data_IF_036523357168
#
_entry.id   IF_036523357168
#
_cell.length_a   1.000
_cell.length_b   1.000
_cell.length_c   1.000
_cell.angle_alpha   90.00
_cell.angle_beta   90.00
_cell.angle_gamma   90.00
#
_symmetry.space_group_name_H-M   'P 1'
#
loop_
_entity.id
_entity.type
_entity.pdbx_description
1 polymer ?
#
# COMPACT_ATOMS: atom_id res chain seq x y z
N UNK A 1 -2.95 23.10 17.24
CA UNK A 1 -3.81 22.69 16.41
C UNK A 1 -4.54 21.14 16.50
N UNK A 2 -5.46 21.34 15.93
CA UNK A 2 -6.76 20.25 16.25
C UNK A 2 -6.11 18.48 15.06
N UNK A 3 -5.49 17.61 15.90
CA UNK A 3 -4.69 16.81 14.81
C UNK A 3 -6.25 15.86 14.69
N UNK A 4 -6.32 15.93 12.93
CA UNK A 4 -7.42 15.21 12.16
C UNK A 4 -6.89 13.83 12.37
N UNK A 5 -8.10 13.32 12.77
CA UNK A 5 -8.09 11.57 12.98
C UNK A 5 -7.90 11.24 11.07
N UNK A 6 -7.04 10.51 11.05
CA UNK A 6 -6.34 9.83 9.87
C UNK A 6 -5.85 8.40 9.74
N UNK A 7 -6.21 7.48 9.34
CA UNK A 7 -5.15 6.55 8.57
C UNK A 7 -4.01 6.70 7.36
N UNK A 8 -2.57 6.25 7.67
CA UNK A 8 -1.45 6.57 7.28
C UNK A 8 -1.65 6.13 5.82
N UNK A 9 -1.21 7.22 4.72
CA UNK A 9 -1.72 7.58 3.62
C UNK A 9 -0.87 6.32 3.24
N UNK A 10 -0.22 4.93 3.20
CA UNK A 10 0.53 4.09 2.32
C UNK A 10 -0.96 3.35 2.20
N UNK A 11 -2.36 3.51 3.21
CA UNK A 11 -3.47 2.20 3.21
C UNK A 11 -4.20 3.57 2.35
N UNK A 12 -4.67 2.57 1.00
CA UNK A 12 -5.08 3.19 -0.37
C UNK A 12 -5.98 2.03 -0.86
N UNK A 13 -7.15 2.53 -1.58
CA UNK A 13 -7.68 1.44 -2.35
C UNK A 13 -6.87 0.82 -3.28
N UNK A 14 -7.23 -0.80 -3.18
CA UNK A 14 -6.34 -1.90 -3.83
C UNK A 14 -4.97 -2.07 -3.71
N UNK A 15 -4.65 -1.67 -1.98
CA UNK A 15 -3.55 -2.24 -1.32
C UNK A 15 -3.86 -3.82 -1.15
N UNK A 16 -2.53 -4.28 -1.04
CA UNK A 16 -1.98 -5.63 -0.50
C UNK A 16 -1.55 -5.78 1.01
N UNK A 17 -2.13 -6.80 1.54
CA UNK A 17 -1.47 -6.85 3.16
C UNK A 17 -0.95 -8.21 3.26
N UNK A 18 0.35 -7.97 3.86
CA UNK A 18 0.80 -10.06 3.63
C UNK A 18 -0.16 -10.71 4.68
N UNK A 19 -0.12 -12.16 3.74
CA UNK A 19 -0.12 -13.28 4.07
C UNK A 19 0.26 -13.65 5.54
N UNK A 20 -0.30 -14.74 5.95
CA UNK A 20 0.70 -15.32 7.51
C UNK A 20 1.46 -14.40 8.32
N UNK A 21 1.35 -13.52 8.65
CA UNK A 21 2.01 -12.24 9.63
C UNK A 21 0.79 -11.77 10.06
N UNK A 22 1.31 -11.06 11.44
CA UNK A 22 0.70 -9.84 11.90
C UNK A 22 0.72 -8.96 11.12
N UNK A 23 -0.17 -7.89 10.11
CA UNK A 23 -0.35 -6.58 9.60
C UNK A 23 -0.70 -5.57 10.50
N UNK A 24 -0.19 -4.36 10.58
CA UNK A 24 -0.83 -3.12 11.43
C UNK A 24 -0.98 -2.45 10.35
N UNK A 25 -2.55 -1.80 10.93
CA UNK A 25 -2.97 -0.75 10.67
C UNK A 25 -3.07 0.63 11.92
N UNK A 26 -2.31 1.81 10.85
CA UNK A 26 -2.15 2.52 11.83
C UNK A 26 -2.31 3.79 11.13
N UNK A 27 -2.44 4.75 12.21
CA UNK A 27 -2.43 6.73 11.69
C UNK A 27 -2.41 7.29 13.03
N UNK A 28 -2.85 8.46 12.97
CA UNK A 28 -3.27 9.96 14.04
C UNK A 28 -4.38 10.20 14.07
N UNK A 29 -4.30 11.15 15.18
CA UNK A 29 -5.80 11.11 15.59
C UNK A 29 -5.70 12.12 17.02
N UNK A 30 -7.05 12.51 17.54
CA UNK A 30 -6.68 13.04 19.09
C UNK A 30 -6.92 12.09 20.17
N UNK A 31 -5.96 12.34 21.21
CA UNK A 31 -5.80 11.44 21.94
C UNK A 31 -7.37 11.12 23.02
N UNK A 32 -7.52 9.49 23.46
CA UNK A 32 -8.41 8.93 23.47
C UNK A 32 -10.06 8.98 22.94
N UNK A 33 -9.14 9.51 21.68
CA UNK A 33 -10.35 8.68 20.27
C UNK A 33 -10.23 6.95 20.20
N UNK A 34 -11.54 6.74 20.27
CA UNK A 34 -11.40 5.07 20.12
C UNK A 34 -11.77 5.25 18.64
N UNK A 35 -10.81 3.87 18.27
CA UNK A 35 -11.28 3.58 16.80
C UNK A 35 -11.53 1.85 16.47
N UNK A 36 -11.83 2.03 15.92
CA UNK A 36 -12.07 0.58 15.34
C UNK A 36 -11.86 -0.03 13.56
N UNK A 37 -11.57 -1.09 13.63
CA UNK A 37 -10.90 -0.99 12.31
C UNK A 37 -11.41 -2.17 11.77
N UNK A 38 -11.79 -2.58 10.62
CA UNK A 38 -12.77 -3.98 10.80
C UNK A 38 -11.98 -4.10 8.71
N UNK A 39 -11.99 -5.75 9.10
CA UNK A 39 -11.98 -6.30 7.74
C UNK A 39 -11.88 -7.60 7.53
N UNK A 40 -13.00 -8.07 6.47
CA UNK A 40 -13.83 -8.74 6.80
C UNK A 40 -14.63 -9.63 7.66
N UNK A 41 -14.65 -10.70 8.22
CA UNK A 41 -15.30 -11.02 9.26
C UNK A 41 -15.01 -10.80 10.40
N UNK A 42 -13.43 -9.94 10.68
CA UNK A 42 -12.62 -9.68 11.61
C UNK A 42 -12.69 -8.30 11.94
N UNK A 43 -13.11 -7.71 13.79
CA UNK A 43 -12.68 -6.19 13.50
C UNK A 43 -11.96 -6.38 15.13
N UNK A 44 -11.10 -4.97 14.89
CA UNK A 44 -9.77 -4.95 15.68
C UNK A 44 -9.83 -3.44 16.49
N UNK A 45 -9.89 -3.55 17.60
CA UNK A 45 -10.03 -1.81 18.62
C UNK A 45 -8.70 -1.24 19.14
N UNK A 46 -8.48 0.28 19.19
CA UNK A 46 -7.71 0.08 19.63
C UNK A 46 -7.96 1.68 20.56
N UNK A 47 -7.19 2.89 21.18
CA UNK A 47 -7.11 4.49 21.47
C UNK A 47 -6.13 4.77 21.19
N UNK A 48 -6.31 6.26 20.66
CA UNK A 48 -5.49 7.05 20.16
C UNK A 48 -4.21 7.40 21.49
N UNK A 49 -3.06 7.48 21.69
CA UNK A 49 -2.27 8.26 22.29
C UNK A 49 -0.79 8.56 22.07
N UNK A 50 -1.03 9.34 22.60
CA UNK A 50 0.38 10.82 21.79
C UNK A 50 -0.12 11.24 20.15
N UNK A 51 -1.40 11.35 19.87
CA UNK A 51 -1.40 11.83 18.41
C UNK A 51 -1.53 10.65 17.51
N UNK A 52 -0.92 9.09 18.33
CA UNK A 52 -0.65 7.76 17.25
C UNK A 52 -1.90 6.28 17.55
N UNK A 53 -2.31 5.99 16.56
CA UNK A 53 -2.78 4.80 16.97
C UNK A 53 -2.40 3.65 16.14
N UNK A 54 -2.46 2.06 16.41
CA UNK A 54 -2.02 1.44 15.90
C UNK A 54 -2.92 0.04 16.45
N UNK A 55 -3.71 -0.98 15.47
CA UNK A 55 -3.79 -1.99 15.65
C UNK A 55 -3.30 -3.23 15.10
N UNK A 56 -3.10 -4.40 15.73
CA UNK A 56 -2.66 -5.30 14.59
C UNK A 56 -3.58 -6.38 14.39
N UNK A 57 -3.65 -6.39 13.26
CA UNK A 57 -4.88 -7.44 12.29
C UNK A 57 -3.75 -8.89 12.44
N UNK A 58 -4.57 -10.11 13.28
CA UNK A 58 -3.75 -11.06 13.35
C UNK A 58 -3.81 -11.98 11.88
N UNK A 59 -2.53 -12.89 11.94
CA UNK A 59 -2.44 -13.38 10.63
C UNK A 59 -3.57 -14.40 9.40
N UNK A 60 -3.60 -13.94 7.90
CA UNK A 60 -4.74 -14.11 7.69
C UNK A 60 -4.16 -15.29 5.97
N UNK A 61 -4.95 -16.05 5.85
CA UNK A 61 -4.76 -16.59 4.30
C UNK A 61 -4.46 -15.85 3.23
N UNK A 62 -3.83 -16.23 2.60
CA UNK A 62 -3.98 -15.04 0.60
C UNK A 62 -5.45 -15.04 0.05
N UNK A 63 -6.04 -14.37 -0.71
CA UNK A 63 -6.86 -14.39 -1.34
C UNK A 63 -8.28 -14.13 -0.99
N UNK A 64 -7.96 -13.68 0.64
CA UNK A 64 -9.07 -12.50 0.99
C UNK A 64 -9.19 -11.20 0.30
N UNK A 65 -10.56 -10.69 0.20
CA UNK A 65 -10.44 -9.76 -0.27
C UNK A 65 -11.60 -8.85 0.46
N UNK A 66 -11.63 -7.76 0.62
CA UNK A 66 -13.19 -6.97 1.37
C UNK A 66 -12.69 -5.52 1.30
N UNK A 67 -13.24 -4.76 1.92
CA UNK A 67 -13.12 -3.15 2.18
C UNK A 67 -12.50 -3.33 3.57
N UNK A 68 -11.46 -2.32 3.59
CA UNK A 68 -10.82 -2.39 5.22
C UNK A 68 -11.30 -1.04 5.61
N UNK A 69 -12.65 -0.72 6.61
CA UNK A 69 -13.27 0.32 7.95
C UNK A 69 -12.86 0.36 8.76
N UNK A 70 -12.37 1.92 8.80
CA UNK A 70 -11.85 2.76 9.99
C UNK A 70 -13.05 3.63 10.73
N UNK A 71 -13.41 3.39 11.93
CA UNK A 71 -14.08 4.20 12.24
C UNK A 71 -13.24 5.18 13.25
N UNK A 72 -13.52 6.31 13.71
CA UNK A 72 -12.76 7.41 14.39
C UNK A 72 -14.38 8.25 15.22
N UNK A 73 -14.47 7.39 16.62
CA UNK A 73 -15.80 7.33 16.78
C UNK A 73 -17.24 7.75 16.05
N UNK A 74 -17.27 9.23 15.25
CA UNK A 74 -18.33 9.01 14.68
C UNK A 74 -18.41 9.47 13.27
N UNK A 75 -17.08 9.50 13.13
CA UNK A 75 -16.40 9.55 11.95
C UNK A 75 -15.74 8.10 11.08
N UNK A 76 -16.13 7.69 9.57
CA UNK A 76 -15.83 6.60 8.91
C UNK A 76 -14.64 6.86 7.66
N UNK A 77 -13.84 6.11 7.70
CA UNK A 77 -13.22 5.86 5.93
C UNK A 77 -12.93 4.58 5.67
N UNK A 78 -13.16 4.88 4.25
CA UNK A 78 -13.17 2.72 3.60
C UNK A 78 -12.27 3.01 2.77
N UNK A 79 -11.42 2.17 2.82
CA UNK A 79 -10.62 1.59 2.01
C UNK A 79 -11.15 0.42 0.92
N UNK A 80 -11.26 0.37 -0.35
CA UNK A 80 -11.40 -0.11 -0.98
C UNK A 80 -10.63 -1.14 -1.49
N UNK A 81 -11.48 -2.89 -1.73
CA UNK A 81 -10.49 -3.29 -2.48
C UNK A 81 -9.04 -4.03 -1.84
N UNK A 82 -9.33 -4.02 -0.55
CA UNK A 82 -7.95 -4.54 0.04
C UNK A 82 -7.97 -5.80 0.05
N UNK A 83 -6.81 -6.69 -0.21
CA UNK A 83 -6.49 -7.88 -0.35
C UNK A 83 -5.36 -8.49 0.39
N UNK A 84 -5.72 -9.55 0.84
CA UNK A 84 -4.33 -10.49 1.66
C UNK A 84 -3.41 -11.21 0.69
N UNK A 85 -2.76 -11.28 0.71
CA UNK A 85 -1.60 -11.48 -0.60
C UNK A 85 0.07 -11.53 -0.06
N UNK A 86 1.07 -12.19 -1.47
CA UNK A 86 2.35 -11.71 -0.71
C UNK A 86 2.81 -10.02 -1.08
N UNK A 87 3.63 -9.21 -0.10
CA UNK A 87 4.23 -8.38 -0.40
C UNK A 87 5.62 -8.20 -0.46
N UNK A 88 5.67 -7.88 -1.40
CA UNK A 88 7.64 -7.99 -1.82
C UNK A 88 8.15 -6.25 -1.51
N UNK A 89 8.77 -6.03 -0.45
CA UNK A 89 9.52 -4.77 -1.27
C UNK A 89 10.58 -4.78 -1.77
N UNK A 90 10.74 -3.96 -3.07
CA UNK A 90 12.08 -3.85 -3.82
C UNK A 90 13.23 -2.50 -3.57
N UNK A 91 13.71 -2.68 -2.72
CA UNK A 91 14.56 -1.58 -2.23
C UNK A 91 16.01 -1.54 -2.99
N UNK A 92 16.49 -1.01 -3.53
CA UNK A 92 17.91 -0.67 -4.19
C UNK A 92 18.63 0.49 -4.74
N UNK A 93 19.55 0.22 -5.87
CA UNK A 93 20.18 1.54 -5.97
C UNK A 93 19.64 1.34 -7.30
N UNK A 94 20.18 2.38 -8.08
CA UNK A 94 19.36 3.09 -9.46
C UNK A 94 18.79 1.85 -10.32
N UNK A 95 19.33 0.55 -10.28
CA UNK A 95 18.86 -0.83 -11.26
C UNK A 95 17.46 -0.90 -10.04
N UNK A 96 17.25 -0.68 -9.66
CA UNK A 96 15.83 -0.57 -8.85
C UNK A 96 14.83 0.47 -9.71
N UNK A 97 15.48 1.63 -9.80
CA UNK A 97 14.54 2.52 -10.22
C UNK A 97 14.02 2.69 -11.77
N UNK A 98 15.33 1.71 -12.69
CA UNK A 98 14.91 1.27 -13.84
C UNK A 98 13.68 0.78 -14.43
N UNK A 99 12.76 1.79 -15.40
CA UNK A 99 11.51 1.55 -15.44
C UNK A 99 11.24 0.80 -16.85
N UNK A 100 10.22 0.07 -16.60
CA UNK A 100 9.82 -0.75 -17.51
C UNK A 100 9.72 -0.38 -19.03
N UNK A 101 9.28 1.26 -19.24
CA UNK A 101 9.32 1.60 -20.43
C UNK A 101 10.68 1.65 -21.15
N UNK A 102 11.36 1.86 -20.31
CA UNK A 102 13.07 1.94 -20.39
C UNK A 102 13.32 0.71 -21.04
N UNK A 103 13.50 -0.21 -21.03
CA UNK A 103 13.62 -1.91 -21.67
C UNK A 103 13.26 -2.03 -22.97
N UNK A 104 14.56 -2.51 -23.31
CA UNK A 104 14.84 -2.99 -24.64
C UNK A 104 13.06 -3.67 -25.12
N UNK A 105 13.16 -4.55 -24.27
CA UNK A 105 11.62 -5.35 -24.51
C UNK A 105 10.61 -5.11 -24.40
N UNK A 106 10.30 -3.85 -23.72
CA UNK A 106 9.00 -3.15 -23.39
C UNK A 106 7.97 -2.98 -24.24
N UNK A 107 7.39 -3.24 -25.78
CA UNK A 107 6.83 -3.57 -26.26
C UNK A 107 6.15 -5.17 -26.44
N UNK A 108 6.94 -5.89 -26.34
CA UNK A 108 6.95 -6.85 -25.99
C UNK A 108 6.08 -7.57 -24.59
N UNK A 109 6.73 -6.73 -23.61
CA UNK A 109 6.21 -7.56 -22.39
C UNK A 109 5.24 -6.73 -21.91
N UNK A 110 4.31 -5.75 -22.46
CA UNK A 110 2.97 -5.11 -22.42
C UNK A 110 1.94 -5.78 -22.60
N UNK A 111 2.33 -6.22 -24.24
CA UNK A 111 1.46 -6.93 -25.25
C UNK A 111 1.54 -8.60 -24.48
N UNK A 112 2.23 -8.94 -23.37
CA UNK A 112 2.07 -10.04 -23.32
C UNK A 112 1.42 -10.19 -21.44
N UNK A 113 0.82 -9.20 -21.44
CA UNK A 113 0.75 -8.79 -20.08
C UNK A 113 -0.74 -9.43 -20.19
N UNK A 114 -1.25 -10.46 -19.49
CA UNK A 114 -2.86 -11.25 -19.13
C UNK A 114 -3.44 -10.98 -17.95
N UNK A 115 -4.20 -10.71 -17.23
CA UNK A 115 -4.65 -10.75 -16.18
C UNK A 115 -4.02 -11.07 -14.99
N UNK A 116 -3.00 -10.33 -14.86
CA UNK A 116 -1.93 -10.97 -13.57
C UNK A 116 -2.88 -9.73 -12.32
N UNK A 117 -2.73 -10.57 -11.04
CA UNK A 117 -3.61 -10.09 -9.88
C UNK A 117 -2.35 -9.49 -8.82
N UNK A 118 -1.68 -8.68 -9.88
CA UNK A 118 -0.90 -7.46 -9.20
C UNK A 118 -0.66 -6.26 -8.76
N UNK A 119 -0.55 -6.02 -8.31
CA UNK A 119 -0.82 -4.49 -7.23
C UNK A 119 0.93 -4.06 -7.15
N UNK A 120 0.89 -2.67 -7.22
CA UNK A 120 2.15 -1.84 -6.75
C UNK A 120 2.10 -0.69 -6.45
N UNK A 121 2.94 -0.27 -5.83
CA UNK A 121 2.97 0.85 -5.16
C UNK A 121 3.94 1.59 -5.08
N UNK A 122 4.67 2.50 -6.23
CA UNK A 122 5.51 3.20 -6.23
C UNK A 122 6.19 4.29 -5.37
N UNK A 123 7.02 3.95 -4.12
CA UNK A 123 7.38 5.21 -3.10
C UNK A 123 7.63 6.25 -3.64
N UNK A 124 7.72 7.29 -3.51
CA UNK A 124 7.84 8.72 -4.39
C UNK A 124 9.45 9.28 -3.69
N UNK A 125 10.21 9.49 -4.56
CA UNK A 125 11.67 10.07 -4.34
C UNK A 125 11.36 11.15 -4.05
N UNK A 126 11.79 11.86 -2.55
CA UNK A 126 11.74 12.31 -1.78
C UNK A 126 13.41 12.99 -1.51
N UNK A 127 13.25 14.43 -1.95
CA UNK A 127 14.17 14.90 -1.56
C UNK A 127 14.07 15.54 -0.20
N UNK A 128 14.79 15.25 1.27
CA UNK A 128 14.49 16.31 2.43
C UNK A 128 14.82 17.26 2.12
N UNK A 129 14.35 19.02 1.88
CA UNK A 129 15.02 20.05 1.56
C UNK A 129 15.53 20.56 2.87
N UNK A 130 14.95 20.25 4.45
CA UNK A 130 14.98 20.81 6.04
C UNK A 130 15.38 19.78 6.53
N UNK A 131 15.98 20.15 7.64
CA UNK A 131 16.44 19.46 8.71
C UNK A 131 15.36 18.84 9.01
N UNK A 132 14.17 19.29 9.56
CA UNK A 132 12.98 18.98 10.49
C UNK A 132 12.24 17.28 9.67
N UNK A 133 12.59 16.87 8.28
CA UNK A 133 12.95 15.66 7.43
C UNK A 133 11.12 15.45 7.08
N UNK A 134 10.38 17.50 6.89
CA UNK A 134 9.01 16.89 7.11
C UNK A 134 8.52 16.02 5.64
N UNK A 135 7.70 15.52 5.23
CA UNK A 135 7.29 14.40 4.29
C UNK A 135 6.53 15.80 3.72
N UNK A 136 6.92 15.50 1.78
CA UNK A 136 6.62 16.68 1.15
C UNK A 136 5.05 16.61 1.04
N UNK A 137 4.25 17.13 0.50
CA UNK A 137 2.37 17.12 0.30
C UNK A 137 2.49 16.59 -0.70
N UNK A 138 3.56 16.51 -1.69
CA UNK A 138 3.03 15.80 -2.86
C UNK A 138 3.34 13.62 -2.84
N UNK A 139 3.80 13.56 -1.86
CA UNK A 139 3.69 12.16 -1.04
C UNK A 139 2.35 11.60 -1.20
N UNK A 140 1.19 12.38 -1.14
CA UNK A 140 0.01 11.98 -0.70
C UNK A 140 -0.74 11.65 -1.93
N UNK A 141 -0.18 11.71 -3.63
CA UNK A 141 -0.59 11.84 -4.85
C UNK A 141 -0.45 10.26 -5.04
N UNK A 142 0.74 9.73 -4.03
CA UNK A 142 0.94 7.50 -4.30
C UNK A 142 -0.09 6.47 -3.67
N UNK A 143 -0.48 6.02 -4.70
CA UNK A 143 -1.37 4.87 -4.51
C UNK A 143 -1.05 3.63 -4.40
N UNK A 144 -1.99 2.47 -4.60
CA UNK A 144 -1.74 1.11 -4.96
C UNK A 144 -2.70 1.30 -6.21
N UNK A 145 -2.03 0.66 -7.33
CA UNK A 145 -2.38 0.77 -8.36
C UNK A 145 -2.59 -1.11 -9.16
N UNK A 146 -3.72 -1.72 -9.67
CA UNK A 146 -3.39 -2.65 -10.43
C UNK A 146 -2.38 -2.68 -11.13
N UNK A 147 -1.79 -3.48 -11.50
CA UNK A 147 -0.96 -3.40 -12.84
C UNK A 147 -1.47 -3.86 -14.29
N UNK A 148 -0.97 -2.99 -15.36
CA UNK A 148 -1.83 -3.07 -16.47
C UNK A 148 -1.09 -2.95 -17.71
N UNK A 149 -1.43 -3.05 -18.62
CA UNK A 149 -0.92 -2.75 -20.30
C UNK A 149 -0.56 -1.28 -20.22
N UNK A 150 -1.46 -0.38 -19.58
CA UNK A 150 -1.97 1.03 -19.54
C UNK A 150 -0.17 1.63 -18.81
N UNK A 151 -0.54 1.23 -17.46
CA UNK A 151 0.77 1.66 -16.45
C UNK A 151 1.81 0.88 -16.21
N UNK A 152 2.26 -0.43 -16.43
CA UNK A 152 3.32 -0.91 -16.17
C UNK A 152 4.90 -0.38 -16.53
N UNK A 153 4.28 0.68 -17.84
CA UNK A 153 5.33 1.46 -18.04
C UNK A 153 6.48 1.85 -16.90
N UNK A 154 5.59 2.37 -15.87
CA UNK A 154 6.20 3.27 -14.80
C UNK A 154 6.51 2.30 -13.41
N UNK A 155 6.28 0.91 -13.17
CA UNK A 155 7.10 0.15 -12.73
C UNK A 155 8.46 -0.35 -12.77
N UNK A 156 8.91 -0.71 -11.93
CA UNK A 156 10.81 -0.95 -11.92
C UNK A 156 10.54 -1.91 -12.75
N UNK A 157 11.37 -2.36 -13.86
CA UNK A 157 11.43 -3.59 -14.70
C UNK A 157 12.05 -4.67 -14.05
N UNK A 158 13.09 -4.32 -12.94
CA UNK A 158 13.53 -5.77 -12.19
C UNK A 158 12.26 -6.51 -11.55
N UNK A 159 11.30 -5.71 -10.84
CA UNK A 159 10.61 -5.50 -9.78
C UNK A 159 9.08 -6.39 -11.07
N UNK A 160 9.04 -6.05 -12.13
CA UNK A 160 8.12 -6.70 -13.26
C UNK A 160 8.73 -8.31 -13.57
N UNK A 161 10.08 -7.92 -14.00
CA UNK A 161 10.36 -9.30 -14.49
C UNK A 161 10.84 -10.37 -13.03
N UNK A 162 11.08 -10.18 -12.09
CA UNK A 162 10.23 -10.71 -10.85
C UNK A 162 8.89 -11.20 -10.51
N UNK A 163 8.15 -10.57 -10.89
CA UNK A 163 6.54 -10.43 -10.87
C UNK A 163 6.32 -11.85 -11.87
N UNK A 164 6.63 -12.04 -13.05
CA UNK A 164 6.36 -12.69 -14.10
C UNK A 164 7.39 -13.86 -13.67
N UNK A 165 8.33 -13.82 -13.49
CA UNK A 165 9.00 -15.66 -13.27
C UNK A 165 7.94 -16.20 -11.79
N UNK A 166 7.47 -15.37 -11.07
CA UNK A 166 6.41 -15.75 -9.82
C UNK A 166 4.94 -16.13 -10.65
N UNK A 167 4.52 -15.88 -11.35
CA UNK A 167 2.94 -15.97 -12.12
C UNK A 167 3.22 -16.77 -13.11
N UNK A 168 4.34 -16.78 -14.18
CA UNK A 168 4.34 -17.56 -15.67
C UNK A 168 5.59 -18.86 -15.50
N UNK A 169 5.61 -18.94 -14.62
CA UNK A 169 6.47 -20.34 -14.75
C UNK A 169 5.23 -21.19 -14.28
#
# INVERSE_FOLDING_TARGET
MKTLNKVANIFSDGMVLQRHQEVPVFGTGADGTHIRVKFAEKEYTTIVKNGNWCVWMDPQEGGIRSDLIITYGSEQEVIHSVQIGDVYLLAGQSNIEFKLSEDRDFCQEKESMNNMDVYYYNVPKIIYEDEQAQVPREIQKNKWEKLSSENCGDVSAVGFYFVKQLFLI
#
